data_IF_553720083225
#
_entry.id   IF_553720083225
#
_cell.length_a   1.000
_cell.length_b   1.000
_cell.length_c   1.000
_cell.angle_alpha   90.00
_cell.angle_beta   90.00
_cell.angle_gamma   90.00
#
_symmetry.space_group_name_H-M   'P 1'
#
loop_
_entity.id
_entity.type
_entity.pdbx_description
1 polymer ?
#
# COMPACT_ATOMS: atom_id res chain seq x y z
N UNK A 1 17.27 17.09 3.16
CA UNK A 1 15.72 17.80 2.65
C UNK A 1 15.31 17.74 3.84
N UNK A 2 14.20 19.56 4.28
CA UNK A 2 13.29 19.49 5.04
C UNK A 2 11.79 18.57 4.60
N UNK A 3 11.97 17.56 5.38
CA UNK A 3 10.76 16.19 4.79
C UNK A 3 9.87 17.01 5.04
N UNK A 4 8.97 18.01 6.04
CA UNK A 4 7.91 18.41 6.18
C UNK A 4 7.50 19.91 5.09
N UNK A 5 7.97 19.84 4.29
CA UNK A 5 8.22 21.47 3.07
C UNK A 5 6.98 21.34 2.62
N UNK A 6 6.82 19.80 1.76
CA UNK A 6 5.54 19.56 1.23
C UNK A 6 4.42 19.19 1.44
N UNK A 7 4.31 18.55 2.69
CA UNK A 7 2.96 18.00 3.67
C UNK A 7 2.47 19.08 3.24
N UNK A 8 2.84 20.65 3.91
CA UNK A 8 1.79 21.42 4.24
C UNK A 8 1.74 22.56 2.97
N UNK A 9 1.76 21.88 1.56
CA UNK A 9 1.71 22.47 0.48
C UNK A 9 0.34 22.06 -0.10
N UNK A 10 -0.13 20.60 -0.26
CA UNK A 10 -1.64 20.82 -1.20
C UNK A 10 -2.69 20.80 0.07
N UNK A 11 -3.33 22.11 -0.07
CA UNK A 11 -4.69 21.77 0.63
C UNK A 11 -5.73 20.73 0.22
N UNK A 12 -5.51 20.02 1.43
CA UNK A 12 -7.04 18.81 1.99
C UNK A 12 -8.39 20.05 1.28
N UNK A 13 -8.85 19.12 0.25
CA UNK A 13 -8.88 17.65 0.12
C UNK A 13 -8.61 17.82 -0.82
N UNK A 14 -7.77 17.79 -1.59
CA UNK A 14 -6.44 17.69 -3.02
C UNK A 14 -6.12 16.21 -3.40
N UNK A 15 -6.45 15.80 -3.98
CA UNK A 15 -5.39 14.30 -4.23
C UNK A 15 -5.01 14.15 -5.79
N UNK A 16 -3.86 13.84 -6.29
CA UNK A 16 -3.45 14.04 -7.10
C UNK A 16 -3.42 12.34 -8.20
N UNK A 17 -3.63 11.65 -6.98
CA UNK A 17 -4.47 10.00 -7.69
C UNK A 17 -5.36 9.88 -8.87
N UNK A 18 -6.30 11.18 -8.67
CA UNK A 18 -7.11 10.51 -9.89
C UNK A 18 -6.84 11.01 -11.46
N UNK A 19 -5.93 11.85 -11.09
CA UNK A 19 -4.87 12.17 -12.78
C UNK A 19 -3.72 10.71 -12.97
N UNK A 20 -2.44 10.57 -12.03
CA UNK A 20 -1.44 10.19 -12.42
C UNK A 20 -1.63 8.88 -11.60
N UNK A 21 -2.45 8.10 -10.93
CA UNK A 21 -2.75 7.06 -10.65
C UNK A 21 -3.60 5.77 -10.87
N UNK A 22 -3.33 4.71 -11.52
CA UNK A 22 -4.15 3.41 -11.90
C UNK A 22 -4.22 2.69 -10.77
N UNK A 23 -5.22 1.74 -10.07
CA UNK A 23 -4.86 0.64 -9.61
C UNK A 23 -6.44 -0.39 -10.19
N UNK A 24 -5.86 -1.58 -10.75
CA UNK A 24 -6.87 -2.68 -11.00
C UNK A 24 -6.78 -3.65 -10.21
N UNK A 25 -7.85 -4.09 -9.89
CA UNK A 25 -8.25 -5.27 -9.03
C UNK A 25 -8.37 -7.04 -9.74
N UNK A 26 -8.44 -7.84 -9.33
CA UNK A 26 -8.64 -9.32 -9.86
C UNK A 26 -9.68 -9.83 -10.70
N UNK A 27 -10.85 -8.71 -10.74
CA UNK A 27 -11.87 -8.61 -11.26
C UNK A 27 -11.88 -7.53 -12.61
N UNK A 28 -10.91 -7.06 -12.63
CA UNK A 28 -11.02 -5.97 -13.81
C UNK A 28 -10.96 -4.85 -13.74
N UNK A 29 -12.06 -4.42 -12.07
CA UNK A 29 -12.37 -3.22 -11.87
C UNK A 29 -11.07 -2.37 -11.51
N UNK A 30 -11.53 -1.11 -12.20
CA UNK A 30 -10.43 -0.06 -12.15
C UNK A 30 -11.18 0.84 -10.59
N UNK A 31 -10.06 1.58 -10.54
CA UNK A 31 -10.15 2.80 -9.39
C UNK A 31 -8.69 3.30 -9.55
N UNK A 32 -8.69 4.77 -9.08
CA UNK A 32 -7.33 5.79 -8.87
C UNK A 32 -6.50 4.95 -7.88
N UNK A 33 -6.73 4.36 -6.98
CA UNK A 33 -6.48 3.51 -6.01
C UNK A 33 -6.76 2.25 -5.31
N UNK A 34 -5.83 1.23 -4.71
CA UNK A 34 -6.76 0.20 -4.05
C UNK A 34 -7.23 0.68 -2.48
N UNK A 35 -7.21 1.17 -1.93
CA UNK A 35 -7.98 1.45 -0.65
C UNK A 35 -9.08 2.29 -1.22
N UNK A 36 -9.28 2.96 -2.43
CA UNK A 36 -10.68 3.54 -2.73
C UNK A 36 -11.78 2.77 -2.56
N UNK A 37 -13.05 3.66 -2.20
CA UNK A 37 -14.36 2.71 -2.04
C UNK A 37 -15.02 3.03 -3.54
N UNK A 38 -14.85 3.04 -4.31
CA UNK A 38 -15.94 2.61 -5.44
C UNK A 38 -14.98 2.04 -6.77
N UNK A 39 -15.65 1.43 -7.66
CA UNK A 39 -15.46 1.06 -9.06
C UNK A 39 -15.71 2.11 -10.08
N UNK A 40 -14.19 2.64 -10.88
CA UNK A 40 -14.78 3.58 -11.63
C UNK A 40 -14.92 3.17 -13.32
N UNK A 41 -14.84 1.68 -13.37
CA UNK A 41 -14.74 0.97 -14.64
C UNK A 41 -14.54 -0.40 -14.34
N UNK A 42 -14.68 -1.32 -15.60
CA UNK A 42 -13.87 -2.32 -15.77
C UNK A 42 -13.62 -2.41 -16.90
N UNK A 43 -12.22 -3.57 -16.99
CA UNK A 43 -11.79 -3.96 -18.30
C UNK A 43 -11.57 -4.75 -18.98
N UNK A 44 -12.41 -5.38 -18.35
CA UNK A 44 -13.48 -6.81 -19.33
C UNK A 44 -14.46 -6.03 -19.96
N UNK A 45 -15.04 -4.90 -19.74
CA UNK A 45 -16.15 -4.51 -20.72
C UNK A 45 -15.86 -3.22 -21.48
N UNK A 46 -14.75 -2.35 -21.11
CA UNK A 46 -14.59 -1.22 -20.79
C UNK A 46 -13.10 -1.00 -21.97
N UNK A 47 -13.15 0.18 -22.38
CA UNK A 47 -11.59 0.28 -22.37
C UNK A 47 -11.41 1.24 -21.58
N UNK A 48 -10.09 1.38 -21.54
CA UNK A 48 -9.58 2.31 -20.43
C UNK A 48 -9.63 3.55 -20.78
N UNK A 49 -10.00 4.29 -21.94
CA UNK A 49 -9.74 5.54 -22.60
C UNK A 49 -11.95 5.84 -21.85
N UNK A 50 -12.50 5.25 -22.34
CA UNK A 50 -14.33 4.91 -21.85
C UNK A 50 -14.04 4.75 -20.38
N UNK A 51 -13.27 4.48 -19.45
CA UNK A 51 -13.31 4.23 -18.42
C UNK A 51 -12.82 6.00 -17.68
N UNK A 52 -11.98 6.68 -18.33
CA UNK A 52 -11.23 7.72 -17.97
C UNK A 52 -12.17 9.22 -18.37
N UNK A 53 -13.05 8.41 -19.00
CA UNK A 53 -14.10 10.07 -19.59
C UNK A 53 -15.39 9.12 -18.85
N UNK A 54 -15.85 8.62 -18.15
CA UNK A 54 -16.76 8.21 -17.41
C UNK A 54 -16.99 9.56 -16.58
N UNK A 55 -18.42 9.48 -16.20
CA UNK A 55 -19.03 10.50 -15.67
C UNK A 55 -18.26 10.23 -14.21
N UNK A 56 -18.18 9.04 -13.57
CA UNK A 56 -17.92 8.75 -12.46
C UNK A 56 -16.57 9.34 -11.82
N UNK A 57 -15.31 9.44 -13.27
CA UNK A 57 -14.25 9.81 -12.75
C UNK A 57 -13.58 11.32 -13.56
N UNK A 58 -14.46 11.63 -14.15
CA UNK A 58 -14.88 13.19 -14.00
C UNK A 58 -15.44 13.96 -12.55
N UNK A 59 -16.30 13.23 -12.45
CA UNK A 59 -16.97 13.89 -11.12
C UNK A 59 -16.15 13.83 -9.62
N UNK A 60 -15.35 12.46 -9.79
CA UNK A 60 -14.34 12.60 -8.45
C UNK A 60 -13.38 13.57 -9.04
N UNK A 61 -12.87 14.10 -10.18
CA UNK A 61 -11.52 14.95 -10.35
C UNK A 61 -12.10 15.82 -10.24
N UNK A 62 -13.42 16.39 -10.08
CA UNK A 62 -14.17 17.79 -10.32
C UNK A 62 -14.39 17.90 -8.74
N UNK A 63 -14.05 17.08 -8.06
CA UNK A 63 -14.64 17.13 -6.67
C UNK A 63 -13.60 17.42 -5.61
N UNK A 64 -12.50 17.07 -6.74
CA UNK A 64 -10.83 17.53 -5.99
C UNK A 64 -10.39 18.62 -6.08
N UNK A 65 -10.47 18.89 -7.16
CA UNK A 65 -10.75 20.78 -7.77
C UNK A 65 -11.83 21.51 -7.02
N UNK A 66 -12.75 21.26 -6.81
CA UNK A 66 -13.86 22.09 -6.00
C UNK A 66 -13.42 21.97 -4.48
N UNK A 67 -12.02 21.16 -4.13
CA UNK A 67 -11.96 21.10 -2.45
C UNK A 67 -13.15 20.43 -1.81
N UNK A 68 -13.99 19.80 -2.37
CA UNK A 68 -14.89 18.76 -2.03
C UNK A 68 -14.49 17.55 -1.25
N UNK A 69 -14.96 16.90 -0.12
CA UNK A 69 -14.75 15.64 0.29
C UNK A 69 -15.46 14.90 0.11
N UNK A 70 -14.61 13.97 -0.99
CA UNK A 70 -15.45 12.66 -2.04
C UNK A 70 -15.67 11.53 -0.71
N UNK A 71 -17.07 11.65 -0.96
CA UNK A 71 -17.14 10.15 0.77
C UNK A 71 -16.17 8.63 0.19
N UNK A 72 -16.27 8.57 -1.21
CA UNK A 72 -15.39 7.66 -1.78
C UNK A 72 -13.89 7.54 -1.29
N UNK A 73 -13.48 8.40 -0.79
CA UNK A 73 -12.10 9.15 -0.37
C UNK A 73 -12.15 8.88 1.67
N UNK A 74 -12.82 8.86 2.01
CA UNK A 74 -13.40 9.02 3.08
C UNK A 74 -11.78 8.25 4.23
N UNK A 75 -11.49 6.83 3.91
CA UNK A 75 -10.64 6.54 4.50
C UNK A 75 -8.88 6.90 4.50
N UNK A 76 -8.97 7.85 3.31
CA UNK A 76 -7.77 8.75 3.70
C UNK A 76 -7.62 10.06 4.40
N UNK A 77 -9.01 10.51 4.58
CA UNK A 77 -9.24 11.58 5.34
C UNK A 77 -9.21 11.57 6.73
N UNK A 78 -10.15 10.50 7.32
CA UNK A 78 -10.23 9.85 7.90
C UNK A 78 -8.82 9.06 9.31
N UNK A 79 -7.83 8.52 8.17
CA UNK A 79 -6.64 8.04 8.45
C UNK A 79 -5.88 9.48 8.94
N UNK A 80 -5.71 10.12 7.72
CA UNK A 80 -5.09 11.68 8.26
C UNK A 80 -5.40 12.08 9.23
N UNK A 81 -7.10 12.64 9.86
CA UNK A 81 -7.11 13.09 11.04
C UNK A 81 -6.82 12.55 11.85
N UNK A 82 -6.58 11.03 12.28
CA UNK A 82 -6.08 10.63 12.91
C UNK A 82 -4.88 10.06 12.96
N UNK A 83 -3.94 10.14 12.18
CA UNK A 83 -2.36 9.51 12.05
C UNK A 83 -1.43 10.59 11.20
N UNK A 84 -2.28 11.73 10.89
CA UNK A 84 -1.62 12.63 9.99
C UNK A 84 -0.80 12.25 8.54
N UNK A 85 -1.05 10.78 8.33
CA UNK A 85 -0.90 9.93 7.51
C UNK A 85 -1.99 9.54 6.59
N UNK A 86 -2.02 9.36 5.23
CA UNK A 86 -2.59 8.74 4.38
C UNK A 86 -2.20 8.00 2.89
N UNK A 87 -2.91 7.36 1.94
CA UNK A 87 -2.41 7.15 0.87
C UNK A 87 -2.44 8.57 0.14
N UNK A 88 -3.61 9.59 0.08
CA UNK A 88 -3.09 10.80 -0.53
C UNK A 88 -1.73 11.46 0.05
N UNK A 89 -1.49 11.48 0.91
CA UNK A 89 -0.07 11.92 1.83
C UNK A 89 0.91 11.30 0.98
N UNK A 90 0.94 9.96 0.87
CA UNK A 90 1.44 9.16 0.34
C UNK A 90 1.98 9.56 -1.17
N UNK A 91 1.08 9.96 -1.90
CA UNK A 91 0.84 10.49 -3.35
C UNK A 91 1.51 12.09 -3.12
N UNK A 92 1.01 12.71 -2.02
CA UNK A 92 1.81 14.23 -2.64
C UNK A 92 3.10 14.01 -1.95
N UNK A 93 3.68 13.10 -1.26
CA UNK A 93 5.29 12.54 -1.52
C UNK A 93 6.12 11.94 -2.38
N UNK A 94 5.27 11.25 -3.15
CA UNK A 94 5.67 10.46 -4.33
C UNK A 94 5.80 11.18 -5.89
N UNK A 95 4.28 11.94 -5.87
CA UNK A 95 4.66 12.84 -6.49
C UNK A 95 5.11 13.68 -7.18
N UNK A 96 5.30 14.97 -5.19
CA UNK A 96 6.37 15.97 -5.29
C UNK A 96 7.52 15.73 -5.90
N UNK A 97 8.56 14.09 -5.87
CA UNK A 97 9.65 14.10 -6.13
C UNK A 97 9.96 13.85 -7.41
N UNK A 98 8.63 13.36 -8.20
CA UNK A 98 8.58 13.07 -9.69
C UNK A 98 8.36 13.64 -10.87
N UNK A 99 7.47 14.39 -10.89
CA UNK A 99 6.68 15.76 -11.31
C UNK A 99 7.67 16.45 -11.38
N UNK A 100 8.21 17.15 -12.05
CA UNK A 100 8.51 18.71 -12.94
C UNK A 100 7.74 19.89 -11.96
N UNK A 101 8.50 20.70 -11.65
CA UNK A 101 8.18 21.64 -10.84
C UNK A 101 7.09 22.40 -10.75
N UNK A 102 7.30 22.89 -12.04
CA UNK A 102 5.84 23.90 -12.83
C UNK A 102 5.02 22.52 -13.41
N UNK A 103 5.01 21.29 -13.44
CA UNK A 103 3.84 20.73 -13.71
C UNK A 103 3.01 20.32 -12.06
N UNK A 104 3.70 20.18 -11.33
CA UNK A 104 3.02 20.56 -9.92
C UNK A 104 2.07 21.75 -9.21
N UNK A 105 3.35 22.66 -10.05
CA UNK A 105 2.75 24.20 -9.51
C UNK A 105 1.63 24.70 -10.29
N UNK A 106 0.98 24.13 -11.62
CA UNK A 106 0.44 24.17 -12.86
C UNK A 106 -1.20 23.00 -12.00
N UNK A 107 -0.58 21.81 -11.67
CA UNK A 107 -1.66 21.17 -10.82
C UNK A 107 -2.11 21.29 -9.43
N UNK A 108 -1.41 22.25 -8.18
CA UNK A 108 -1.45 22.22 -7.27
C UNK A 108 -1.97 23.98 -6.83
N UNK A 109 -1.09 24.79 -7.77
CA UNK A 109 -0.69 26.56 -7.32
C UNK A 109 -0.79 27.17 -8.69
N UNK A 110 -2.67 27.52 -9.00
CA UNK A 110 -2.99 28.54 -10.32
C UNK A 110 -2.04 29.93 -9.78
N UNK A 111 -1.91 29.91 -8.40
CA UNK A 111 -1.57 31.64 -7.89
C UNK A 111 -0.23 31.43 -7.15
N UNK A 112 0.80 31.79 -7.14
CA UNK A 112 1.56 31.77 -6.55
C UNK A 112 1.77 32.68 -5.39
N UNK A 113 0.57 33.56 -4.57
CA UNK A 113 0.68 34.88 -4.26
C UNK A 113 -0.19 34.41 -2.71
N UNK A 114 -0.35 33.11 -2.47
CA UNK A 114 -0.34 32.90 -1.48
C UNK A 114 -1.94 32.85 -0.38
N UNK A 115 -2.97 32.91 -1.12
CA UNK A 115 -4.03 32.95 -0.48
C UNK A 115 -5.53 31.69 -0.85
N UNK A 116 -4.52 30.51 -0.63
CA UNK A 116 -5.69 29.63 -1.09
C UNK A 116 -7.31 29.75 0.03
N UNK A 117 -8.25 30.75 -0.24
CA UNK A 117 -9.08 30.98 0.08
C UNK A 117 -9.75 29.88 -0.43
N UNK A 118 -10.24 28.33 -0.15
CA UNK A 118 -11.52 27.63 -0.63
C UNK A 118 -12.60 28.17 -1.24
N UNK A 119 -12.93 29.21 -0.53
CA UNK A 119 -14.16 30.14 -0.81
C UNK A 119 -13.91 31.20 -2.04
N UNK A 120 -13.19 31.07 -2.75
CA UNK A 120 -12.69 31.96 -3.59
C UNK A 120 -12.19 30.89 -5.00
N UNK A 121 -13.66 31.21 -5.79
CA UNK A 121 -13.85 30.19 -7.11
C UNK A 121 -12.39 30.65 -8.10
N UNK A 122 -12.15 31.67 -7.94
CA UNK A 122 -10.99 32.45 -9.08
C UNK A 122 -9.82 31.84 -8.90
N UNK A 123 -9.58 31.51 -7.15
CA UNK A 123 -8.24 30.84 -7.21
C UNK A 123 -8.14 29.03 -7.02
N UNK A 124 -9.28 28.77 -7.60
CA UNK A 124 -8.72 27.36 -7.55
C UNK A 124 -8.15 26.85 -8.66
N UNK A 125 -7.94 25.91 -8.28
CA UNK A 125 -6.32 25.06 -9.53
C UNK A 125 -7.39 24.93 -11.09
N UNK A 126 -6.18 25.65 -11.77
CA UNK A 126 -6.35 25.36 -13.20
C UNK A 126 -5.82 24.11 -13.68
N UNK A 127 -6.50 22.94 -13.54
CA UNK A 127 -5.43 21.80 -14.07
C UNK A 127 -5.79 21.65 -15.56
N UNK A 128 -4.68 22.00 -16.14
CA UNK A 128 -4.40 21.44 -17.76
C UNK A 128 -5.95 20.59 -17.77
N UNK A 129 -6.15 20.96 -19.10
CA UNK A 129 -7.15 19.71 -19.77
C UNK A 129 -6.59 18.14 -20.02
N UNK A 130 -6.70 17.53 -18.83
CA UNK A 130 -6.29 16.12 -19.02
C UNK A 130 -7.10 15.74 -19.66
N UNK A 131 -7.44 16.08 -21.27
CA UNK A 131 -8.03 15.56 -22.14
C UNK A 131 -7.76 13.55 -22.27
N UNK A 132 -6.49 13.51 -22.21
CA UNK A 132 -5.71 11.91 -22.21
C UNK A 132 -5.07 11.28 -20.64
N UNK A 133 -5.41 10.45 -20.15
CA UNK A 133 -4.81 9.77 -19.18
C UNK A 133 -3.10 9.78 -19.35
N UNK A 134 -2.36 10.09 -18.35
CA UNK A 134 -1.21 9.95 -18.21
C UNK A 134 -0.33 9.25 -16.86
N UNK A 135 -0.56 8.15 -16.74
CA UNK A 135 -0.28 7.60 -15.56
C UNK A 135 0.86 7.23 -15.27
N UNK A 136 1.65 7.65 -14.08
CA UNK A 136 2.75 7.62 -13.62
C UNK A 136 3.18 6.35 -12.57
N UNK A 137 1.78 6.11 -11.41
CA UNK A 137 1.65 4.96 -11.00
C UNK A 137 0.76 3.98 -11.37
N UNK A 138 1.11 2.63 -11.32
CA UNK A 138 0.64 1.37 -11.53
C UNK A 138 -0.09 0.46 -10.62
N UNK A 139 -0.95 0.29 -9.78
CA UNK A 139 -1.17 -1.05 -9.27
C UNK A 139 -2.11 -1.88 -9.57
N UNK A 140 -1.28 -3.38 -9.53
CA UNK A 140 -2.14 -4.51 -9.93
C UNK A 140 -2.52 -5.56 -8.61
N UNK A 141 -4.10 -5.49 -8.44
CA UNK A 141 -4.08 -6.42 -7.42
C UNK A 141 -3.92 -8.15 -8.39
N UNK A 142 -3.02 -8.78 -8.25
CA UNK A 142 -2.92 -9.86 -9.67
C UNK A 142 -4.12 -11.13 -9.21
N UNK A 143 -4.67 -11.00 -7.91
CA UNK A 143 -4.97 -12.09 -7.21
C UNK A 143 -4.95 -12.45 -6.24
N UNK A 144 -6.54 -13.37 -5.09
CA UNK A 144 -6.64 -14.05 -4.04
C UNK A 144 -6.06 -15.14 -3.72
N UNK A 145 -4.80 -15.48 -4.85
CA UNK A 145 -4.54 -17.00 -4.31
C UNK A 145 -3.39 -16.56 -3.54
N UNK A 146 -2.64 -17.11 -2.29
CA UNK A 146 -2.13 -17.32 -1.71
C UNK A 146 -2.16 -18.74 -0.70
N UNK A 147 -0.85 -19.01 -0.25
CA UNK A 147 -0.56 -20.05 0.22
C UNK A 147 -0.58 -20.61 1.55
N UNK A 148 -0.80 -18.84 2.28
CA UNK A 148 -1.14 -18.71 3.28
C UNK A 148 -2.14 -18.16 4.08
N UNK A 149 -2.85 -18.74 5.61
CA UNK A 149 -3.76 -17.98 6.02
C UNK A 149 -3.47 -16.84 7.52
N UNK A 150 -2.48 -15.61 7.15
CA UNK A 150 -2.51 -15.26 7.76
C UNK A 150 -4.00 -14.49 8.77
N UNK A 151 -3.66 -14.26 10.01
CA UNK A 151 -4.77 -13.99 11.10
C UNK A 151 -5.61 -12.64 10.60
N UNK A 152 -4.40 -12.03 10.40
CA UNK A 152 -5.05 -10.41 9.73
C UNK A 152 -5.70 -10.71 7.97
N UNK A 153 -5.74 -11.77 7.83
CA UNK A 153 -6.41 -11.52 6.39
C UNK A 153 -7.97 -12.29 6.59
N UNK A 154 -8.04 -12.56 5.26
CA UNK A 154 -9.26 -13.50 4.47
C UNK A 154 -9.41 -13.73 3.25
N UNK A 155 -10.74 -14.46 2.69
CA UNK A 155 -10.72 -15.09 1.62
C UNK A 155 -10.66 -13.76 0.43
N UNK A 156 -10.85 -12.95 0.93
CA UNK A 156 -10.16 -11.91 -0.23
C UNK A 156 -8.69 -11.68 -0.43
N UNK A 157 -8.43 -11.48 0.31
CA UNK A 157 -6.39 -11.62 -0.08
C UNK A 157 -5.63 -13.32 0.10
N UNK A 158 -6.74 -14.00 0.43
CA UNK A 158 -5.91 -15.59 0.74
C UNK A 158 -6.77 -16.66 0.28
N UNK A 159 -6.95 -17.52 -0.72
CA UNK A 159 -7.73 -18.78 -0.56
C UNK A 159 -7.65 -19.51 0.30
N UNK A 160 -6.80 -19.81 1.14
CA UNK A 160 -6.32 -20.55 1.82
C UNK A 160 -7.76 -20.22 3.37
N UNK A 161 -8.23 -18.93 3.50
CA UNK A 161 -8.91 -19.17 4.43
C UNK A 161 -10.40 -19.39 3.99
N UNK A 162 -10.86 -19.57 2.13
CA UNK A 162 -12.25 -20.37 1.80
C UNK A 162 -12.91 -20.96 2.55
N UNK A 163 -12.06 -22.45 2.79
CA UNK A 163 -12.70 -23.40 3.87
C UNK A 163 -12.90 -23.19 5.12
N UNK A 164 -12.20 -22.46 5.79
CA UNK A 164 -12.52 -22.15 7.21
C UNK A 164 -14.05 -21.19 7.41
N UNK A 165 -13.71 -20.04 6.27
CA UNK A 165 -14.32 -19.30 6.09
C UNK A 165 -16.30 -19.77 6.04
N UNK A 166 -16.01 -20.95 4.49
CA UNK A 166 -17.34 -21.62 5.05
C UNK A 166 -17.72 -22.12 5.81
N UNK A 167 -16.79 -22.76 6.69
CA UNK A 167 -17.35 -23.50 8.02
C UNK A 167 -18.00 -22.81 8.69
N UNK A 168 -17.16 -21.43 9.28
CA UNK A 168 -17.90 -20.42 9.99
C UNK A 168 -19.05 -19.98 9.92
N UNK A 169 -19.65 -19.99 8.74
CA UNK A 169 -20.67 -18.89 7.90
C UNK A 169 -21.72 -19.93 8.74
N UNK A 170 -21.24 -21.34 8.42
CA UNK A 170 -22.34 -22.87 8.21
C UNK A 170 -23.01 -22.66 9.83
N UNK A 171 -21.48 -22.87 10.88
CA UNK A 171 -21.69 -22.64 12.22
C UNK A 171 -22.46 -21.40 13.06
N UNK A 172 -22.20 -20.12 12.61
CA UNK A 172 -22.52 -18.88 13.27
C UNK A 172 -24.08 -18.45 12.91
N UNK A 173 -24.11 -19.42 11.64
CA UNK A 173 -25.67 -18.61 11.54
C UNK A 173 -25.34 -16.96 11.50
N UNK A 174 -24.59 -16.62 10.98
CA UNK A 174 -24.35 -14.90 11.01
C UNK A 174 -25.06 -13.99 9.85
N UNK A 175 -25.55 -13.18 10.07
CA UNK A 175 -25.88 -12.18 9.10
C UNK A 175 -24.77 -11.60 8.18
N UNK A 176 -24.87 -12.18 7.38
CA UNK A 176 -23.53 -11.85 6.08
C UNK A 176 -22.86 -10.13 6.46
N UNK A 177 -23.72 -9.70 6.64
CA UNK A 177 -23.67 -8.10 6.84
C UNK A 177 -22.90 -7.69 8.36
N UNK A 178 -23.72 -8.75 9.01
CA UNK A 178 -22.37 -8.20 10.36
C UNK A 178 -21.39 -8.95 10.65
N UNK A 179 -20.63 -9.50 9.64
CA UNK A 179 -19.03 -10.50 9.40
C UNK A 179 -18.45 -9.85 8.55
N UNK A 180 -17.61 -8.92 9.79
CA UNK A 180 -16.49 -8.53 8.32
C UNK A 180 -15.47 -9.45 7.00
N UNK A 181 -15.58 -10.02 7.44
CA UNK A 181 -15.05 -11.58 6.70
C UNK A 181 -16.30 -11.88 5.83
N UNK A 182 -17.55 -11.48 5.41
CA UNK A 182 -18.54 -11.51 5.18
C UNK A 182 -19.19 -12.40 4.26
N UNK A 183 -18.20 -12.74 3.01
CA UNK A 183 -18.48 -13.11 1.46
C UNK A 183 -17.35 -13.89 1.65
N UNK A 184 -17.11 -15.46 1.68
CA UNK A 184 -16.26 -16.33 1.00
C UNK A 184 -16.19 -16.14 -0.18
N UNK A 185 -14.82 -15.15 -0.50
CA UNK A 185 -14.24 -15.05 -1.92
C UNK A 185 -13.69 -16.46 -2.24
N UNK A 186 -14.66 -16.84 -3.56
CA UNK A 186 -13.78 -17.65 -4.78
C UNK A 186 -12.06 -17.01 -5.10
N UNK A 187 -11.87 -18.37 -5.66
CA UNK A 187 -10.39 -18.06 -6.26
C UNK A 187 -10.68 -16.75 -7.50
N UNK A 188 -9.86 -15.69 -7.45
CA UNK A 188 -9.88 -15.01 -8.73
C UNK A 188 -8.70 -14.22 -8.91
N UNK A 189 -8.67 -14.14 -9.98
CA UNK A 189 -7.08 -13.60 -10.77
C UNK A 189 -7.32 -12.82 -12.02
N UNK A 190 -6.88 -11.57 -12.06
CA UNK A 190 -6.38 -10.80 -13.30
C UNK A 190 -6.67 -11.67 -14.40
N UNK A 191 -7.39 -11.20 -15.95
CA UNK A 191 -7.34 -12.43 -16.94
C UNK A 191 -6.34 -11.58 -18.18
N UNK A 192 -6.16 -12.49 -18.59
CA UNK A 192 -5.10 -11.80 -19.50
C UNK A 192 -5.39 -11.16 -20.73
N UNK A 193 -6.42 -10.93 -20.45
CA UNK A 193 -7.23 -9.41 -21.72
C UNK A 193 -7.32 -8.23 -20.70
N UNK A 194 -7.69 -8.48 -19.58
CA UNK A 194 -7.43 -7.23 -18.68
C UNK A 194 -6.34 -6.23 -18.74
N UNK A 195 -5.03 -7.52 -18.88
CA UNK A 195 -3.84 -7.13 -18.82
C UNK A 195 -3.59 -6.56 -20.51
N UNK A 196 -3.78 -7.04 -21.43
CA UNK A 196 -4.04 -6.67 -22.85
C UNK A 196 -4.68 -5.58 -23.43
N UNK A 197 -5.48 -5.18 -22.54
CA UNK A 197 -7.12 -3.61 -22.97
C UNK A 197 -6.41 -2.89 -22.15
N UNK A 198 -5.50 -3.48 -20.81
CA UNK A 198 -5.05 -2.39 -19.86
C UNK A 198 -3.70 -1.67 -20.78
N UNK A 199 -2.80 -2.38 -21.71
CA UNK A 199 -1.87 -1.48 -22.09
C UNK A 199 -1.51 -1.57 -23.85
N UNK A 200 -2.87 -1.74 -24.17
CA UNK A 200 -2.87 -1.45 -25.39
C UNK A 200 -3.11 0.13 -25.92
N UNK A 201 -3.39 0.97 -24.93
CA UNK A 201 -2.86 2.61 -25.35
C UNK A 201 -1.55 2.81 -23.85
N UNK A 202 -0.64 2.34 -25.57
CA UNK A 202 1.01 2.43 -24.59
C UNK A 202 0.61 3.85 -23.95
N UNK A 203 0.13 4.99 -24.81
CA UNK A 203 0.60 6.70 -24.82
C UNK A 203 0.34 6.89 -23.80
N UNK A 204 -0.67 6.08 -22.52
CA UNK A 204 -1.23 6.83 -21.27
C UNK A 204 -0.35 6.20 -20.17
N UNK A 205 1.09 5.55 -20.54
CA UNK A 205 1.98 4.63 -19.61
C UNK A 205 3.18 5.01 -20.46
N UNK A 206 3.35 6.80 -20.93
CA UNK A 206 4.49 6.74 -21.43
C UNK A 206 5.39 7.34 -20.53
N UNK A 207 4.71 7.86 -19.50
CA UNK A 207 5.66 8.67 -18.27
C UNK A 207 5.35 7.56 -17.01
N UNK A 208 5.08 6.22 -17.35
CA UNK A 208 5.00 5.72 -16.20
C UNK A 208 6.33 5.01 -15.52
N UNK A 209 6.45 5.30 -14.06
CA UNK A 209 7.87 5.57 -13.74
C UNK A 209 7.47 4.24 -12.53
N UNK A 210 6.35 3.86 -11.95
CA UNK A 210 6.19 3.04 -11.11
C UNK A 210 4.77 2.02 -11.09
N UNK A 211 5.31 0.73 -10.78
CA UNK A 211 4.53 -0.35 -11.25
C UNK A 211 4.42 -1.25 -9.61
N UNK A 212 3.05 -1.33 -9.23
CA UNK A 212 2.65 -2.36 -7.57
C UNK A 212 2.62 -3.18 -8.00
N UNK A 213 2.95 -4.61 -7.93
CA UNK A 213 2.45 -5.87 -8.23
C UNK A 213 2.04 -6.35 -6.60
N UNK A 214 0.18 -6.44 -6.50
CA UNK A 214 -0.31 -7.11 -5.10
C UNK A 214 -1.08 -8.56 -5.46
N UNK A 215 -1.50 -8.93 -4.23
CA UNK A 215 -3.18 -9.86 -4.49
C UNK A 215 -2.39 -10.75 -3.18
N UNK A 216 -3.15 -11.93 -3.07
CA UNK A 216 -2.82 -12.78 -2.19
C UNK A 216 -1.17 -13.15 -1.81
N UNK A 217 -0.81 -13.69 -3.01
CA UNK A 217 1.31 -14.18 -2.61
C UNK A 217 1.33 -13.94 -4.34
N UNK A 218 2.00 -12.68 -4.74
CA UNK A 218 2.21 -12.77 -5.95
C UNK A 218 3.15 -14.05 -6.59
N UNK A 219 4.16 -14.54 -6.03
CA UNK A 219 5.13 -15.12 -6.81
C UNK A 219 4.32 -16.86 -6.34
N UNK A 220 3.34 -16.65 -5.87
CA UNK A 220 2.37 -17.78 -6.34
C UNK A 220 1.55 -18.06 -7.39
N UNK A 221 1.07 -17.00 -7.73
CA UNK A 221 0.27 -16.68 -8.54
C UNK A 221 0.66 -16.70 -9.91
N UNK A 222 0.66 -17.73 -10.78
CA UNK A 222 1.44 -17.51 -12.43
C UNK A 222 1.04 -16.56 -13.15
N UNK A 223 -0.42 -16.53 -13.57
CA UNK A 223 -0.78 -15.02 -14.47
C UNK A 223 -0.18 -14.17 -13.76
N UNK A 224 0.96 -13.54 -12.74
CA UNK A 224 1.49 -12.59 -12.62
C UNK A 224 2.98 -12.89 -13.42
N UNK A 225 3.15 -14.20 -14.26
CA UNK A 225 4.44 -13.63 -14.71
C UNK A 225 4.31 -13.72 -16.45
N UNK A 226 2.67 -13.25 -16.36
CA UNK A 226 2.26 -13.02 -18.18
C UNK A 226 2.41 -11.30 -17.82
N UNK A 227 2.21 -10.69 -16.54
CA UNK A 227 2.08 -9.35 -16.14
C UNK A 227 3.42 -8.92 -16.31
N UNK A 228 4.59 -9.78 -15.34
CA UNK A 228 6.27 -9.17 -15.96
C UNK A 228 6.47 -9.52 -17.12
N UNK A 229 6.30 -10.31 -17.97
CA UNK A 229 6.49 -10.54 -19.16
C UNK A 229 6.11 -9.56 -20.12
N UNK A 230 4.71 -8.89 -19.91
CA UNK A 230 4.31 -8.07 -20.86
C UNK A 230 4.84 -6.16 -20.66
N UNK A 231 5.58 -6.18 -19.36
CA UNK A 231 5.95 -4.94 -18.60
C UNK A 231 7.54 -5.09 -20.28
N UNK A 232 8.37 -6.47 -19.54
CA UNK A 232 9.35 -6.41 -20.09
C UNK A 232 9.23 -6.71 -21.78
N UNK A 233 8.08 -6.95 -22.49
CA UNK A 233 7.90 -6.89 -23.58
C UNK A 233 7.92 -5.54 -24.21
N UNK A 234 7.28 -4.78 -23.54
CA UNK A 234 6.93 -3.24 -23.97
C UNK A 234 8.21 -2.06 -23.45
N UNK A 235 9.51 -2.65 -22.71
CA UNK A 235 10.93 -2.44 -22.59
C UNK A 235 10.46 -1.47 -21.59
N UNK A 236 9.79 -1.62 -20.79
CA UNK A 236 9.29 -0.67 -19.39
C UNK A 236 10.04 -1.21 -18.18
N UNK A 237 10.73 -2.62 -18.11
CA UNK A 237 11.52 -2.68 -17.28
C UNK A 237 12.91 -2.29 -17.24
N UNK A 238 12.75 -1.07 -18.17
CA UNK A 238 14.46 -0.41 -18.43
C UNK A 238 14.37 1.01 -17.56
N UNK A 239 13.14 1.10 -17.17
CA UNK A 239 12.93 2.61 -16.68
C UNK A 239 11.83 3.12 -15.65
N UNK A 240 11.12 1.30 -14.86
CA UNK A 240 10.13 1.56 -14.03
C UNK A 240 10.51 1.38 -12.98
N UNK A 241 10.10 1.42 -11.46
CA UNK A 241 10.72 0.79 -10.18
C UNK A 241 9.25 -0.28 -10.15
N UNK A 242 9.73 -1.82 -9.95
CA UNK A 242 8.81 -2.54 -9.48
C UNK A 242 9.09 -3.08 -8.23
N UNK A 243 7.27 -2.90 -7.76
CA UNK A 243 7.18 -2.48 -6.21
C UNK A 243 5.90 -4.03 -5.79
N UNK A 244 6.91 -5.00 -5.13
CA UNK A 244 6.29 -6.37 -4.53
C UNK A 244 6.25 -6.35 -2.94
N UNK A 245 4.36 -6.79 -2.92
CA UNK A 245 4.74 -7.48 -1.37
C UNK A 245 4.49 -9.12 -1.25
N UNK A 246 5.63 -9.77 -0.59
CA UNK A 246 5.43 -11.03 -0.62
C UNK A 246 5.69 -11.67 0.65
N UNK A 247 5.29 -12.84 0.85
CA UNK A 247 4.86 -13.48 2.43
C UNK A 247 6.76 -14.06 2.08
N UNK A 248 7.65 -14.08 1.10
CA UNK A 248 8.63 -14.90 0.90
C UNK A 248 8.93 -16.09 1.17
N UNK A 249 8.02 -17.35 0.87
CA UNK A 249 7.32 -18.49 0.87
C UNK A 249 7.88 -18.89 -0.12
N UNK A 250 7.97 -18.26 -1.33
CA UNK A 250 7.61 -18.63 -2.50
C UNK A 250 8.94 -18.35 -3.35
N UNK A 251 9.52 -19.15 -3.95
CA UNK A 251 11.20 -18.80 -4.29
C UNK A 251 11.14 -19.49 -6.14
N UNK A 252 10.34 -19.25 -6.80
CA UNK A 252 9.67 -20.15 -8.17
C UNK A 252 11.09 -19.16 -9.29
N UNK A 253 11.86 -20.15 -9.90
CA UNK A 253 12.94 -19.58 -10.41
C UNK A 253 12.51 -18.25 -12.01
N UNK A 254 11.21 -18.99 -12.23
CA UNK A 254 10.62 -18.15 -13.37
C UNK A 254 10.28 -17.03 -13.22
N UNK A 255 10.02 -16.75 -11.91
CA UNK A 255 9.64 -15.20 -11.32
C UNK A 255 11.29 -14.24 -10.63
N UNK A 256 11.93 -15.19 -10.53
CA UNK A 256 13.33 -14.83 -10.13
C UNK A 256 13.38 -14.60 -11.17
N UNK A 257 13.74 -15.14 -12.33
CA UNK A 257 14.91 -14.68 -13.71
C UNK A 257 14.06 -13.40 -14.21
N UNK A 258 12.66 -13.29 -14.08
CA UNK A 258 12.16 -11.81 -14.83
C UNK A 258 12.05 -10.61 -13.87
N UNK A 259 12.67 -11.03 -12.44
CA UNK A 259 12.57 -9.48 -11.35
C UNK A 259 13.88 -9.24 -12.14
N UNK A 260 15.17 -10.13 -12.30
CA UNK A 260 16.66 -9.69 -12.51
C UNK A 260 16.50 -8.72 -14.02
N UNK A 261 15.74 -8.61 -14.69
CA UNK A 261 15.65 -7.64 -16.15
C UNK A 261 14.87 -6.61 -16.01
N UNK A 262 14.50 -6.22 -14.32
CA UNK A 262 14.35 -4.77 -14.17
C UNK A 262 15.30 -4.06 -13.67
N UNK A 263 15.60 -2.79 -13.80
CA UNK A 263 16.20 -1.80 -13.65
C UNK A 263 15.97 -1.92 -12.24
N UNK A 264 15.16 -1.56 -11.25
CA UNK A 264 15.21 -1.33 -9.60
C UNK A 264 13.52 -2.57 -9.24
N UNK A 265 14.04 -3.17 -8.64
CA UNK A 265 12.63 -4.02 -8.15
C UNK A 265 12.62 -3.55 -5.87
N UNK A 266 12.07 -2.88 -5.80
CA UNK A 266 11.35 -2.68 -4.03
C UNK A 266 10.65 -3.87 -3.75
N UNK A 267 11.07 -4.53 -2.87
CA UNK A 267 10.74 -6.25 -2.80
C UNK A 267 10.44 -5.57 -0.78
N UNK A 268 9.14 -5.88 -1.00
CA UNK A 268 8.89 -5.91 0.92
C UNK A 268 8.25 -7.59 1.55
N UNK A 269 9.05 -7.95 2.27
CA UNK A 269 8.89 -9.13 2.65
C UNK A 269 7.93 -8.82 4.15
N UNK A 270 6.59 -9.30 4.29
CA UNK A 270 5.63 -9.16 4.94
C UNK A 270 6.46 -9.90 6.33
N UNK A 271 5.98 -9.44 7.59
CA UNK A 271 6.61 -9.27 8.49
C UNK A 271 5.56 -9.31 9.93
N UNK A 272 5.22 -10.32 10.73
CA UNK A 272 4.24 -9.91 12.14
C UNK A 272 4.71 -10.56 13.33
N UNK A 273 6.40 -10.31 13.55
CA UNK A 273 7.08 -11.15 14.33
C UNK A 273 8.71 -12.06 14.14
N UNK A 274 8.48 -12.42 15.31
CA UNK A 274 9.96 -13.50 14.90
C UNK A 274 9.89 -14.53 15.70
N UNK A 275 10.56 -15.91 15.53
CA UNK A 275 10.06 -17.38 16.09
C UNK A 275 9.10 -17.45 16.04
N UNK A 276 8.05 -18.18 17.36
CA UNK A 276 6.83 -18.88 17.33
C UNK A 276 5.47 -17.89 16.80
N UNK A 277 5.98 -16.15 17.57
CA UNK A 277 4.76 -15.82 16.99
C UNK A 277 4.66 -15.39 15.13
N UNK A 278 6.01 -15.28 14.87
CA UNK A 278 5.48 -15.36 13.21
C UNK A 278 5.06 -16.36 12.45
N UNK A 279 5.11 -17.58 13.22
CA UNK A 279 4.21 -18.59 12.64
C UNK A 279 2.43 -18.50 13.07
N UNK A 280 2.52 -18.39 14.21
CA UNK A 280 1.07 -18.53 14.47
C UNK A 280 0.50 -16.85 13.46
N UNK A 281 1.15 -16.30 13.55
CA UNK A 281 0.65 -14.93 13.00
C UNK A 281 0.54 -14.97 10.92
N UNK A 282 1.07 -16.08 10.95
CA UNK A 282 1.03 -16.77 9.52
C UNK A 282 0.53 -17.99 9.30
N UNK A 283 -0.15 -18.53 10.09
CA UNK A 283 -0.99 -19.78 10.00
C UNK A 283 -0.40 -21.20 9.33
N UNK A 284 0.33 -21.06 9.66
CA UNK A 284 1.19 -22.35 9.29
C UNK A 284 2.20 -23.37 10.02
N UNK A 285 2.38 -24.43 9.91
CA UNK A 285 2.92 -25.37 10.85
C UNK A 285 4.74 -24.95 10.45
N UNK A 286 4.23 -24.85 9.14
CA UNK A 286 5.88 -25.14 8.03
C UNK A 286 6.63 -23.01 7.87
N UNK A 287 6.25 -22.58 9.01
CA UNK A 287 6.85 -21.36 9.14
C UNK A 287 7.77 -21.36 10.16
N UNK A 288 9.15 -21.08 10.02
CA UNK A 288 9.55 -20.78 10.67
C UNK A 288 10.66 -19.81 10.89
N UNK A 289 11.48 -19.45 11.54
CA UNK A 289 12.50 -18.43 11.46
C UNK A 289 13.85 -18.61 10.07
N UNK A 290 14.26 -19.55 10.09
CA UNK A 290 15.42 -19.78 9.40
C UNK A 290 15.15 -19.73 7.93
N UNK A 291 13.65 -20.19 7.38
CA UNK A 291 13.34 -19.66 6.19
C UNK A 291 13.00 -18.36 5.84
N UNK A 292 12.66 -17.70 6.76
CA UNK A 292 12.99 -16.27 6.88
C UNK A 292 14.02 -15.41 6.42
N UNK A 293 15.24 -16.07 7.46
CA UNK A 293 16.82 -15.56 7.25
C UNK A 293 16.95 -16.07 5.80
N UNK A 294 16.68 -16.91 5.11
CA UNK A 294 17.21 -17.63 4.27
C UNK A 294 16.54 -16.73 2.92
N UNK A 295 15.42 -16.32 2.94
CA UNK A 295 14.57 -15.69 1.68
C UNK A 295 15.16 -13.78 2.15
N UNK A 296 15.51 -13.36 3.30
CA UNK A 296 16.27 -12.42 3.47
C UNK A 296 17.48 -11.76 3.09
N UNK A 297 18.53 -13.01 2.94
CA UNK A 297 19.71 -13.35 2.54
C UNK A 297 19.67 -13.42 1.12
N UNK A 298 18.94 -14.45 0.50
CA UNK A 298 19.03 -14.70 -0.74
C UNK A 298 17.81 -13.57 -1.60
N UNK A 299 17.09 -13.18 -1.38
CA UNK A 299 16.39 -11.49 -2.00
C UNK A 299 17.73 -10.52 -1.98
N UNK A 300 18.36 -10.22 -0.81
CA UNK A 300 19.22 -9.01 -0.62
C UNK A 300 20.80 -9.39 -1.62
N UNK A 301 20.92 -10.71 -1.79
CA UNK A 301 21.94 -11.05 -2.96
C UNK A 301 21.40 -10.76 -4.23
N UNK A 302 20.08 -10.12 -4.77
CA UNK A 302 19.86 -9.93 -6.04
C UNK A 302 20.37 -8.03 -6.10
N UNK A 303 21.22 -8.21 -7.35
CA UNK A 303 21.87 -6.27 -7.29
C UNK A 303 20.82 -5.67 -7.55
N UNK A 304 19.56 -5.84 -8.17
CA UNK A 304 19.06 -5.10 -8.34
C UNK A 304 17.63 -4.70 -7.90
N UNK A 305 17.47 -5.59 -6.64
CA UNK A 305 16.57 -5.81 -4.90
C UNK A 305 16.74 -4.80 -4.15
N UNK A 306 16.49 -3.77 -4.12
CA UNK A 306 16.19 -3.30 -2.36
C UNK A 306 15.34 -3.91 -1.74
N UNK A 307 15.34 -4.42 -0.35
CA UNK A 307 14.61 -5.21 0.40
C UNK A 307 13.87 -4.41 1.31
N UNK A 308 12.72 -4.54 1.69
CA UNK A 308 12.42 -3.77 2.55
C UNK A 308 11.64 -4.98 3.87
N UNK A 309 12.03 -4.90 4.90
CA UNK A 309 10.98 -6.02 5.81
C UNK A 309 9.34 -5.30 6.21
N UNK A 310 8.54 -5.50 6.18
CA UNK A 310 6.99 -4.80 6.31
C UNK A 310 6.47 -5.30 7.46
N UNK A 311 6.84 -5.20 8.37
CA UNK A 311 6.45 -5.23 10.20
C UNK A 311 4.78 -4.74 10.13
N UNK A 312 3.87 -5.32 9.84
CA UNK A 312 2.31 -5.34 10.52
C UNK A 312 2.18 -5.55 11.68
N UNK A 313 1.88 -4.48 12.41
CA UNK A 313 1.46 -4.32 13.74
C UNK A 313 0.12 -4.49 14.25
N UNK A 314 -0.05 -5.29 15.25
CA UNK A 314 -1.35 -5.51 15.90
C UNK A 314 -1.58 -6.31 17.27
N UNK A 315 -2.53 -5.84 17.35
CA UNK A 315 -2.48 -6.32 19.25
C UNK A 315 -2.21 -7.30 19.72
N UNK A 316 -1.75 -8.64 18.89
CA UNK A 316 -1.00 -9.85 19.52
C UNK A 316 0.35 -9.50 19.26
N UNK A 317 1.44 -9.03 18.80
CA UNK A 317 2.16 -8.68 18.38
C UNK A 317 3.25 -7.34 18.80
N UNK A 318 2.22 -6.95 19.44
CA UNK A 318 2.71 -5.00 20.26
C UNK A 318 4.38 -5.68 20.83
N UNK A 319 4.13 -6.43 21.48
CA UNK A 319 5.04 -6.62 22.48
C UNK A 319 6.47 -7.45 21.79
N UNK A 320 6.21 -7.80 20.59
CA UNK A 320 7.56 -8.65 19.69
C UNK A 320 8.22 -7.38 18.69
N UNK A 321 7.65 -6.08 18.63
CA UNK A 321 8.33 -5.10 17.76
C UNK A 321 9.54 -4.88 18.52
N UNK A 322 9.98 -4.57 19.88
CA UNK A 322 11.76 -4.99 20.28
C UNK A 322 12.60 -5.44 19.45
N UNK A 323 12.23 -7.02 20.00
CA UNK A 323 12.64 -8.38 19.63
C UNK A 323 12.82 -8.61 18.02
N UNK A 324 12.19 -7.95 17.29
CA UNK A 324 12.06 -7.95 15.78
C UNK A 324 13.23 -6.83 14.87
N UNK A 325 13.16 -5.55 16.01
CA UNK A 325 14.15 -4.58 15.69
C UNK A 325 15.37 -5.20 16.21
N UNK A 326 15.91 -5.90 17.44
CA UNK A 326 16.85 -6.50 17.91
C UNK A 326 17.31 -7.67 16.74
N UNK A 327 16.52 -8.34 16.15
CA UNK A 327 16.87 -9.25 15.43
C UNK A 327 17.29 -8.75 14.37
N UNK A 328 16.63 -7.70 13.56
CA UNK A 328 16.69 -7.24 12.01
C UNK A 328 18.26 -6.32 12.14
N UNK A 329 18.97 -5.95 13.23
CA UNK A 329 20.25 -5.43 13.51
C UNK A 329 21.13 -6.28 12.47
N UNK A 330 21.12 -7.19 12.27
CA UNK A 330 21.92 -8.25 11.43
C UNK A 330 21.85 -8.07 9.96
N UNK A 331 20.80 -7.35 9.61
CA UNK A 331 20.10 -6.90 8.39
C UNK A 331 20.40 -5.69 7.81
N UNK A 332 20.60 -4.79 9.22
CA UNK A 332 20.69 -3.23 8.49
C UNK A 332 21.47 -2.80 7.55
N UNK A 333 22.82 -3.56 6.94
CA UNK A 333 23.46 -3.33 5.75
C UNK A 333 22.71 -3.45 4.72
N UNK A 334 22.01 -5.04 4.52
CA UNK A 334 21.42 -5.39 3.33
C UNK A 334 19.96 -5.10 2.85
N UNK A 335 19.35 -4.33 3.92
CA UNK A 335 17.91 -4.63 4.02
C UNK A 335 17.46 -3.04 4.90
N UNK A 336 16.26 -2.57 4.44
CA UNK A 336 14.99 -1.90 5.88
C UNK A 336 14.00 -2.43 6.40
N UNK A 337 13.71 -2.01 7.06
CA UNK A 337 12.78 -2.40 8.21
C UNK A 337 11.52 -1.27 8.09
N UNK A 338 10.62 -1.52 8.20
CA UNK A 338 9.58 -0.62 8.74
C UNK A 338 8.01 -0.98 9.25
N UNK A 339 7.72 -0.41 10.85
CA UNK A 339 6.58 -1.05 11.58
C UNK A 339 5.51 -0.32 11.36
N UNK A 340 5.11 0.73 10.02
CA UNK A 340 4.25 1.71 10.04
C UNK A 340 2.87 1.20 9.45
N UNK A 341 2.98 0.07 9.29
CA UNK A 341 1.65 -0.83 9.15
C UNK A 341 0.77 -1.38 10.51
N UNK A 342 -0.46 -0.47 10.36
CA UNK A 342 -0.96 -1.12 11.48
C UNK A 342 -2.43 -1.31 11.11
N UNK A 343 -2.60 -2.89 11.92
CA UNK A 343 -4.21 -3.52 11.37
C UNK A 343 -5.42 -2.33 12.40
N UNK A 344 -6.47 -2.48 11.22
CA UNK A 344 -7.48 -1.55 11.65
C UNK A 344 -8.89 -2.33 12.13
N UNK A 345 -8.74 -3.53 11.05
CA UNK A 345 -9.99 -3.98 10.29
C UNK A 345 -9.03 -5.80 9.91
N UNK A 346 -9.64 -6.66 10.51
CA UNK A 346 -10.74 -6.88 11.77
C UNK A 346 -10.08 -6.00 13.44
N UNK A 347 -10.83 -5.45 14.01
CA UNK A 347 -11.24 -4.60 15.19
C UNK A 347 -10.73 -5.54 16.32
N UNK A 348 -11.07 -6.57 16.20
CA UNK A 348 -10.23 -7.53 17.35
C UNK A 348 -8.08 -7.60 16.96
N UNK A 349 -7.55 -6.89 16.17
CA UNK A 349 -6.43 -7.57 16.08
C UNK A 349 -5.75 -6.12 16.16
N UNK A 350 -6.88 -4.84 16.24
CA UNK A 350 -6.48 -2.93 15.83
C UNK A 350 -5.42 -2.92 17.48
N UNK A 351 -4.93 -1.74 17.36
CA UNK A 351 -4.67 -1.53 18.94
C UNK A 351 -5.26 -1.08 20.05
N UNK A 352 -6.49 -0.62 18.82
CA UNK A 352 -7.29 0.09 19.98
C UNK A 352 -8.11 -0.69 20.67
N UNK A 353 -7.74 -2.21 21.05
CA UNK A 353 -8.71 -3.13 21.60
C UNK A 353 -7.91 -2.99 22.79
N UNK A 354 -6.35 -3.01 22.76
CA UNK A 354 -5.34 -2.83 24.15
C UNK A 354 -5.85 -1.53 25.06
N UNK A 355 -5.47 -1.77 26.14
CA UNK A 355 -6.10 -1.61 27.40
C UNK A 355 -4.73 0.34 27.56
N UNK A 356 -4.57 1.22 27.92
CA UNK A 356 -3.70 2.15 28.11
C UNK A 356 -2.86 2.02 28.59
N UNK A 357 -2.84 0.76 29.76
CA UNK A 357 -1.71 0.23 30.83
C UNK A 357 -1.00 -0.65 29.51
N UNK A 358 -1.11 -1.94 28.78
CA UNK A 358 -0.91 -2.21 27.56
C UNK A 358 0.16 -1.31 26.69
N UNK A 359 -0.84 -0.48 26.35
CA UNK A 359 -0.14 0.51 25.16
C UNK A 359 0.98 1.08 26.03
N UNK A 360 1.06 1.88 27.19
CA UNK A 360 1.87 2.43 27.55
C UNK A 360 3.10 1.22 27.59
N UNK A 361 3.01 0.13 28.37
CA UNK A 361 4.24 -0.46 28.64
C UNK A 361 4.80 -1.16 27.10
N UNK A 362 3.97 -1.33 25.92
CA UNK A 362 4.48 -1.75 24.70
C UNK A 362 5.28 -0.49 24.10
N UNK A 363 4.76 1.15 24.49
CA UNK A 363 5.20 2.26 24.13
C UNK A 363 6.82 2.34 25.09
N UNK A 364 6.72 2.11 26.45
CA UNK A 364 8.36 1.89 27.16
C UNK A 364 9.06 0.77 26.79
N UNK A 365 8.78 0.45 25.70
CA UNK A 365 9.76 -0.86 25.55
C UNK A 365 10.25 -0.48 23.85
N UNK A 366 9.77 0.85 23.42
CA UNK A 366 10.24 1.09 21.74
C UNK A 366 10.27 2.60 21.70
N UNK A 367 10.02 2.93 22.79
CA UNK A 367 10.39 4.97 22.97
C UNK A 367 12.28 4.96 22.66
N UNK A 368 12.86 4.12 23.22
CA UNK A 368 14.68 3.93 22.98
C UNK A 368 15.22 3.95 22.01
N UNK A 369 14.09 3.33 20.86
CA UNK A 369 14.58 3.16 19.50
C UNK A 369 15.03 3.75 18.50
N UNK A 370 16.18 4.57 17.98
CA UNK A 370 16.76 5.31 16.80
C UNK A 370 15.74 4.56 15.53
N UNK A 371 15.06 5.65 15.36
CA UNK A 371 13.94 6.07 13.72
C UNK A 371 14.73 6.15 13.13
N UNK A 372 16.07 6.53 13.13
CA UNK A 372 16.87 7.32 11.90
C UNK A 372 17.69 6.17 11.15
N UNK A 373 16.88 5.37 10.34
CA UNK A 373 17.75 4.54 9.38
C UNK A 373 18.06 5.61 8.97
N UNK A 374 19.48 5.26 8.55
CA UNK A 374 20.06 5.54 6.79
C UNK A 374 19.59 4.02 5.93
N UNK A 375 18.75 4.42 4.76
CA UNK A 375 18.44 4.06 3.88
C UNK A 375 20.07 3.43 3.21
N UNK A 376 19.70 1.91 3.21
CA UNK A 376 21.09 1.34 2.82
C UNK A 376 21.33 0.96 1.43
N UNK A 377 20.15 1.88 0.84
CA UNK A 377 20.49 1.97 -1.40
C UNK A 377 20.58 3.39 -1.74
N UNK A 378 21.37 3.28 -2.62
CA UNK A 378 21.90 4.83 -3.02
C UNK A 378 20.60 6.06 -3.85
N UNK A 379 19.85 5.67 -4.18
CA UNK A 379 18.68 6.20 -4.28
C UNK A 379 17.25 6.23 -2.97
N UNK A 380 17.63 7.33 -2.53
CA UNK A 380 16.68 7.97 -1.98
C UNK A 380 15.57 8.41 -1.77
N UNK A 381 14.57 7.95 -3.26
CA UNK A 381 13.75 8.61 -3.87
C UNK A 381 12.40 7.88 -2.84
N UNK A 382 12.69 7.45 -1.79
CA UNK A 382 11.73 6.79 -0.70
C UNK A 382 12.58 7.10 0.78
N UNK A 383 12.04 8.35 1.42
CA UNK A 383 12.37 8.17 2.66
C UNK A 383 11.60 7.30 3.47
N UNK A 384 12.08 6.41 4.16
CA UNK A 384 11.59 5.42 5.06
C UNK A 384 12.11 5.28 6.27
N UNK A 385 11.19 6.48 7.42
CA UNK A 385 11.80 6.06 8.93
C UNK A 385 10.89 4.51 9.20
N UNK A 386 11.46 3.53 9.81
CA UNK A 386 11.20 2.63 10.30
C UNK A 386 9.99 2.47 10.85
N UNK A 387 9.18 3.38 11.31
CA UNK A 387 7.50 3.93 11.57
C UNK A 387 7.47 3.98 12.72
N UNK A 388 9.24 3.82 13.65
CA UNK A 388 8.71 3.26 14.94
C UNK A 388 7.99 4.63 15.67
N UNK A 389 8.34 6.18 15.42
CA UNK A 389 8.05 7.28 16.02
C UNK A 389 6.10 6.89 15.60
N UNK A 390 5.98 6.73 14.27
CA UNK A 390 4.66 6.55 14.21
C UNK A 390 4.08 5.73 14.84
N UNK A 391 4.34 4.25 15.70
CA UNK A 391 3.98 3.42 16.39
C UNK A 391 3.83 4.13 17.99
N UNK A 392 5.19 5.00 18.17
CA UNK A 392 4.86 5.09 19.42
C UNK A 392 4.32 6.55 19.58
N UNK A 393 3.51 7.54 18.73
CA UNK A 393 2.98 8.48 18.60
C UNK A 393 1.23 7.74 19.02
N UNK A 394 0.66 6.62 18.10
CA UNK A 394 0.06 5.78 18.30
C UNK A 394 -0.53 5.48 19.39
N UNK A 395 0.80 5.04 20.53
CA UNK A 395 0.55 4.33 21.50
C UNK A 395 0.72 5.29 22.65
N UNK A 396 1.06 6.76 22.81
CA UNK A 396 1.57 7.45 23.34
C UNK A 396 -0.50 8.97 23.47
N UNK A 397 -0.93 8.92 22.60
CA UNK A 397 -2.00 10.13 22.37
C UNK A 397 -3.47 9.55 22.89
N UNK A 398 -3.60 7.99 22.64
CA UNK A 398 -4.08 7.61 23.43
C UNK A 398 -4.18 7.24 25.12
N UNK A 399 -3.12 7.64 25.84
CA UNK A 399 -2.86 8.15 27.01
C UNK A 399 -3.20 9.29 27.79
N UNK A 400 -2.77 10.41 26.97
CA UNK A 400 -2.97 12.01 27.02
C UNK A 400 -4.49 12.50 27.06
N UNK A 401 -5.08 11.65 26.35
CA UNK A 401 -6.34 12.85 25.93
C UNK A 401 -7.51 11.71 27.34
N UNK A 402 -6.73 11.28 27.89
CA UNK A 402 -8.28 10.78 29.07
C UNK A 402 -7.81 11.20 30.43
N UNK A 403 -6.48 11.03 30.87
CA UNK A 403 -6.39 12.39 31.98
C UNK A 403 -6.63 13.81 31.96
N UNK A 404 -7.01 14.14 30.85
CA UNK A 404 -7.87 15.36 31.09
C UNK A 404 -9.54 15.03 31.24
N UNK A 405 -9.74 13.97 31.08
CA UNK A 405 -11.39 13.57 31.77
C UNK A 405 -11.88 13.38 32.75
N UNK A 406 -10.68 12.96 33.52
CA UNK A 406 -10.89 12.46 35.01
C UNK A 406 -10.51 13.20 36.30
N UNK A 407 -9.98 14.78 35.61
CA UNK A 407 -9.90 15.92 37.02
C UNK A 407 -10.86 16.60 36.00
#
# INVERSE_FOLDING_TARGET
MDRNKWADTIPAPLCIAPWKALSIDFNGNVSPDQIFKGVMGNLNTQTLNEIWNSEEWKSLRQSHINFHNDTRCRKCFHKEELTGHSRRRFFESFFGSRLPKEDLEEIIYPDRKGNLDPANASNRPKIRNYDEPDFIYLDINGSNKCNLKCIHCSSSASTGWIPDEKKIKKYLDINPEAWPIGTSWPYMAVDSNVVDNLFDNKEYFENLQFVALRGGEPFYEKKNLYVLQKLISLGWNERITLDISTNATVLDPAFLDLLKQFKRVVLYISLEGIGKLYSYCRGGKNFDQGNLDKAVEYFASIDNVELCLAYTTMAPNIFNVRSTWDWFQQYKDISSITFSNTVSEPRYLSLDVLSNEIKKEAYDMIKDIDDDLEWPFDNADFVYSAGIWKLSQTLSEDTEEKDIQEN
#
